data_IF_323233589784
#
_entry.id   IF_323233589784
#
_cell.length_a   1.000
_cell.length_b   1.000
_cell.length_c   1.000
_cell.angle_alpha   90.00
_cell.angle_beta   90.00
_cell.angle_gamma   90.00
#
_symmetry.space_group_name_H-M   'P 1'
#
loop_
_entity.id
_entity.type
_entity.pdbx_description
1 polymer ?
#
# COMPACT_ATOMS: atom_id res chain seq x y z
N UNK A 1 -3.73 -26.11 12.76
CA UNK A 1 -3.20 -25.42 12.54
C UNK A 1 -1.83 -25.07 11.67
N UNK A 2 -1.04 -25.64 12.00
CA UNK A 2 0.09 -25.84 11.27
C UNK A 2 -0.07 -26.31 9.59
N UNK A 3 -0.74 -27.71 9.52
CA UNK A 3 -1.61 -27.89 8.26
C UNK A 3 -1.66 -27.06 7.31
N UNK A 4 -2.88 -25.76 8.12
CA UNK A 4 -3.55 -25.17 7.35
C UNK A 4 -2.30 -24.23 6.87
N UNK A 5 -1.47 -23.54 7.44
CA UNK A 5 -0.76 -22.75 6.89
C UNK A 5 -0.13 -23.96 5.50
N UNK A 6 0.43 -24.72 6.18
CA UNK A 6 1.30 -25.15 5.29
C UNK A 6 0.42 -25.54 3.98
N UNK A 7 -0.68 -25.60 3.73
CA UNK A 7 -1.69 -25.67 3.16
C UNK A 7 -2.06 -24.60 2.25
N UNK A 8 -2.12 -23.42 2.72
CA UNK A 8 -1.90 -22.41 2.29
C UNK A 8 -0.74 -21.94 1.14
N UNK A 9 0.71 -22.09 1.71
CA UNK A 9 1.43 -22.63 1.08
C UNK A 9 1.19 -23.25 -0.65
N UNK A 10 1.05 -24.51 -0.19
CA UNK A 10 0.85 -25.44 -1.38
C UNK A 10 -0.39 -24.74 -2.27
N UNK A 11 -1.32 -24.06 -1.60
CA UNK A 11 -2.57 -23.58 -2.59
C UNK A 11 -2.11 -22.29 -3.36
N UNK A 12 -1.24 -21.46 -2.65
CA UNK A 12 -0.04 -20.32 -3.61
C UNK A 12 0.89 -20.98 -4.54
N UNK A 13 1.44 -22.21 -4.08
CA UNK A 13 2.23 -22.61 -5.09
C UNK A 13 1.25 -23.18 -6.40
N UNK A 14 0.20 -23.95 -6.04
CA UNK A 14 -0.61 -24.52 -6.97
C UNK A 14 -1.49 -23.30 -8.14
N UNK A 15 -1.66 -22.62 -7.67
CA UNK A 15 -2.16 -21.04 -8.32
C UNK A 15 -0.73 -20.62 -9.03
N UNK A 16 0.35 -20.44 -9.00
CA UNK A 16 1.18 -20.19 -9.70
C UNK A 16 1.90 -21.03 -10.86
N UNK A 17 1.52 -22.18 -10.21
CA UNK A 17 1.85 -23.54 -11.52
C UNK A 17 1.00 -23.67 -12.45
N UNK A 18 -0.42 -23.28 -11.93
CA UNK A 18 -1.83 -23.19 -12.93
C UNK A 18 -1.61 -22.34 -13.90
N UNK A 19 -0.97 -20.57 -13.06
CA UNK A 19 -0.93 -19.75 -13.90
C UNK A 19 -0.73 -19.52 -15.20
N UNK A 20 -1.45 -18.93 -16.08
CA UNK A 20 -0.98 -18.57 -17.45
C UNK A 20 -1.04 -17.38 -17.73
N UNK A 21 0.50 -16.62 -18.20
CA UNK A 21 0.54 -15.52 -18.36
C UNK A 21 -0.33 -14.78 -19.53
N UNK A 22 -0.78 -13.81 -19.61
CA UNK A 22 -1.33 -13.22 -20.78
C UNK A 22 -0.20 -11.69 -20.96
N UNK A 23 0.16 -11.10 -22.08
CA UNK A 23 0.52 -10.02 -22.43
C UNK A 23 -0.44 -8.76 -22.70
N UNK A 24 0.24 -7.66 -22.83
CA UNK A 24 -0.70 -6.54 -23.05
C UNK A 24 -0.27 -5.13 -23.05
N UNK A 25 -0.62 -4.37 -23.50
CA UNK A 25 0.21 -3.16 -23.69
C UNK A 25 -0.81 -1.91 -23.34
N UNK A 26 0.16 -1.06 -22.80
CA UNK A 26 -0.87 0.48 -22.43
C UNK A 26 0.18 1.51 -23.03
N UNK A 27 0.15 2.64 -22.98
CA UNK A 27 0.43 4.14 -23.65
C UNK A 27 0.70 4.98 -22.25
N UNK A 28 1.74 5.38 -21.91
CA UNK A 28 2.27 6.44 -21.35
C UNK A 28 2.66 7.41 -22.27
N UNK A 29 1.61 8.77 -22.06
CA UNK A 29 1.71 10.06 -22.61
C UNK A 29 2.16 11.03 -22.19
N UNK A 30 3.26 11.80 -22.58
CA UNK A 30 3.41 13.42 -22.23
C UNK A 30 2.91 14.70 -22.93
N UNK A 31 1.88 15.28 -21.95
CA UNK A 31 1.11 16.29 -22.61
C UNK A 31 1.77 17.40 -21.83
N UNK A 32 1.59 18.60 -23.24
CA UNK A 32 1.66 19.46 -22.42
C UNK A 32 0.56 20.88 -22.96
N UNK A 33 0.53 21.74 -21.74
CA UNK A 33 -0.29 23.02 -21.93
C UNK A 33 -0.24 23.76 -23.11
N UNK A 34 -1.55 24.37 -23.55
CA UNK A 34 -1.06 25.19 -24.44
C UNK A 34 -1.67 26.69 -23.79
N UNK A 35 -1.61 28.24 -24.28
CA UNK A 35 -2.12 29.45 -24.11
C UNK A 35 -1.40 29.92 -22.61
N UNK A 36 -1.93 30.33 -21.32
CA UNK A 36 -1.27 31.16 -20.61
C UNK A 36 -0.43 30.41 -19.43
N UNK A 37 -0.47 28.71 -19.63
CA UNK A 37 0.50 27.98 -19.11
C UNK A 37 1.14 27.27 -19.95
N UNK A 38 1.50 27.53 -20.91
CA UNK A 38 2.18 26.93 -22.38
C UNK A 38 3.65 26.37 -21.47
N UNK A 39 3.82 24.91 -22.14
CA UNK A 39 4.70 24.25 -22.27
C UNK A 39 5.26 23.80 -20.53
N UNK A 40 4.02 23.36 -19.69
CA UNK A 40 4.24 22.63 -18.83
C UNK A 40 3.52 21.48 -18.80
N UNK A 41 4.91 20.38 -18.82
CA UNK A 41 4.30 19.03 -19.32
C UNK A 41 4.29 18.00 -18.10
N UNK A 42 2.99 17.73 -18.68
CA UNK A 42 2.64 16.51 -17.44
C UNK A 42 2.10 14.92 -17.55
N UNK A 43 2.36 14.13 -17.21
CA UNK A 43 2.08 12.56 -17.34
C UNK A 43 0.51 12.47 -17.75
N UNK A 44 0.02 11.15 -18.58
CA UNK A 44 -1.12 10.62 -18.91
C UNK A 44 -0.47 9.21 -19.26
N UNK A 45 -1.93 8.75 -19.24
CA UNK A 45 -2.09 7.26 -19.71
C UNK A 45 -3.43 7.17 -20.71
N UNK A 46 -3.14 6.40 -21.42
CA UNK A 46 -4.33 5.49 -22.53
C UNK A 46 -5.23 5.17 -21.49
N UNK A 47 -6.54 5.37 -21.09
CA UNK A 47 -7.48 4.98 -20.71
C UNK A 47 -8.26 4.30 -21.13
N UNK A 48 -8.78 4.73 -22.28
CA UNK A 48 -9.77 4.25 -23.22
C UNK A 48 -9.68 4.27 -24.83
N UNK A 49 -10.46 3.41 -25.35
CA UNK A 49 -10.17 3.83 -27.24
C UNK A 49 -11.89 3.57 -27.58
N UNK A 50 -12.53 4.88 -28.18
CA UNK A 50 -13.95 4.34 -28.53
C UNK A 50 -14.81 4.25 -27.35
N UNK A 51 -14.50 4.70 -26.22
CA UNK A 51 -15.28 3.87 -24.74
C UNK A 51 -14.89 2.64 -24.42
N UNK A 52 -13.66 1.77 -25.08
CA UNK A 52 -13.37 0.35 -24.57
C UNK A 52 -12.25 0.89 -23.42
N UNK A 53 -12.54 0.74 -22.33
CA UNK A 53 -11.24 0.40 -21.46
C UNK A 53 -9.96 -0.42 -21.99
N UNK A 54 -8.96 0.03 -21.90
CA UNK A 54 -7.55 -0.40 -22.26
C UNK A 54 -7.66 -1.47 -21.14
N UNK A 55 -6.95 -2.81 -20.95
CA UNK A 55 -6.93 -3.70 -20.38
C UNK A 55 -5.67 -3.20 -19.47
N UNK A 56 -5.35 -3.42 -18.36
CA UNK A 56 -4.27 -3.59 -17.48
C UNK A 56 -4.38 -4.73 -16.73
N UNK A 57 -2.67 -5.54 -16.35
CA UNK A 57 -3.21 -6.66 -15.65
C UNK A 57 -3.85 -7.20 -14.68
N UNK A 58 -4.58 -6.20 -13.83
CA UNK A 58 -5.62 -6.68 -13.01
C UNK A 58 -6.94 -6.97 -13.92
N UNK A 59 -6.88 -6.83 -15.34
CA UNK A 59 -8.20 -7.18 -15.77
C UNK A 59 -8.20 -8.65 -16.10
N UNK A 60 -7.07 -9.25 -16.09
CA UNK A 60 -7.10 -10.53 -16.60
C UNK A 60 -7.02 -11.59 -15.46
N UNK A 61 -7.66 -13.12 -15.75
CA UNK A 61 -7.90 -13.71 -14.79
C UNK A 61 -6.43 -15.18 -14.63
N UNK A 62 -6.55 -15.62 -13.99
CA UNK A 62 -5.08 -16.73 -13.42
C UNK A 62 -5.10 -17.78 -14.78
N UNK A 63 -6.24 -17.65 -15.69
CA UNK A 63 -6.30 -18.67 -17.58
C UNK A 63 -5.88 -17.59 -18.53
N UNK A 64 -4.99 -16.57 -17.86
CA UNK A 64 -4.57 -15.64 -19.04
C UNK A 64 -6.06 -14.96 -19.56
N UNK A 65 -7.28 -15.44 -19.56
CA UNK A 65 -8.32 -14.54 -19.87
C UNK A 65 -8.51 -13.45 -19.10
N UNK A 66 -8.91 -12.33 -20.46
CA UNK A 66 -9.79 -11.18 -19.73
C UNK A 66 -11.01 -11.41 -18.65
N UNK A 67 -10.71 -11.02 -17.34
CA UNK A 67 -12.08 -11.02 -16.30
C UNK A 67 -13.08 -10.55 -16.36
N UNK A 68 -13.18 -9.67 -17.85
CA UNK A 68 -14.06 -8.21 -17.91
C UNK A 68 -13.87 -8.18 -19.50
N UNK A 69 -15.56 -8.32 -19.85
CA UNK A 69 -16.07 -8.16 -21.37
C UNK A 69 -15.99 -7.08 -21.75
N UNK A 70 -15.65 -5.73 -21.27
CA UNK A 70 -15.59 -4.38 -21.66
C UNK A 70 -14.27 -3.46 -21.40
N UNK A 71 -13.03 -4.34 -21.71
CA UNK A 71 -11.74 -4.15 -21.76
C UNK A 71 -11.34 -4.33 -23.07
N UNK A 72 -10.46 -3.24 -23.71
CA UNK A 72 -9.74 -3.53 -24.66
C UNK A 72 -8.42 -3.96 -24.67
N UNK A 73 -7.70 -5.25 -25.14
CA UNK A 73 -6.35 -5.63 -25.20
C UNK A 73 -5.65 -5.11 -26.27
N UNK A 74 -4.80 -4.54 -26.13
CA UNK A 74 -3.60 -4.12 -26.91
C UNK A 74 -2.65 -4.73 -27.14
N UNK A 75 -2.17 -5.66 -28.04
CA UNK A 75 -0.84 -6.18 -28.30
C UNK A 75 0.10 -5.06 -29.09
N UNK A 76 1.38 -5.38 -29.52
CA UNK A 76 2.36 -4.81 -29.71
C UNK A 76 1.74 -3.41 -31.09
N UNK A 77 1.71 -4.09 -31.90
CA UNK A 77 0.80 -3.81 -33.35
C UNK A 77 0.21 -2.20 -33.27
N UNK A 78 -0.76 -2.68 -32.58
CA UNK A 78 -2.38 -1.82 -32.32
C UNK A 78 -1.49 -0.73 -31.25
N UNK A 79 -0.74 -0.83 -30.37
CA UNK A 79 -0.66 -0.44 -29.40
C UNK A 79 0.49 0.86 -30.01
N UNK A 80 1.20 0.22 -30.68
CA UNK A 80 2.47 0.75 -32.43
C UNK A 80 1.02 1.63 -32.69
N UNK A 81 0.31 1.43 -33.41
CA UNK A 81 -0.80 2.38 -34.13
C UNK A 81 -1.14 3.80 -33.41
N UNK A 82 -1.33 3.15 -32.26
CA UNK A 82 -2.42 4.04 -31.29
C UNK A 82 -1.45 4.98 -30.78
N UNK A 83 -0.42 4.82 -30.55
CA UNK A 83 0.93 5.44 -30.19
C UNK A 83 1.76 6.07 -31.34
N UNK A 84 1.41 5.83 -32.65
CA UNK A 84 2.10 7.15 -33.95
C UNK A 84 0.59 7.92 -34.20
N UNK A 85 -0.52 7.61 -33.71
CA UNK A 85 -1.52 8.59 -33.91
C UNK A 85 -1.27 9.52 -33.22
N UNK A 86 -1.14 9.57 -31.62
CA UNK A 86 -1.05 10.46 -30.42
C UNK A 86 -0.03 11.31 -30.61
N UNK A 87 1.55 10.71 -31.36
CA UNK A 87 2.47 11.58 -31.14
C UNK A 87 2.23 12.90 -31.76
N UNK A 88 2.45 13.93 -31.28
CA UNK A 88 2.51 15.28 -31.83
C UNK A 88 1.05 15.78 -32.11
N UNK A 89 0.21 14.86 -31.18
CA UNK A 89 -1.69 14.97 -31.77
C UNK A 89 -2.52 15.95 -30.73
N UNK A 90 -3.16 16.32 -31.11
CA UNK A 90 -4.09 17.54 -30.01
C UNK A 90 -4.99 16.87 -29.30
N UNK A 91 -5.23 16.79 -28.07
CA UNK A 91 -5.53 16.69 -26.92
C UNK A 91 -7.04 17.17 -26.65
N UNK A 92 -8.26 17.52 -26.12
CA UNK A 92 -9.29 18.50 -25.44
C UNK A 92 -9.72 17.96 -24.17
N UNK A 93 -9.44 18.72 -22.81
CA UNK A 93 -9.84 18.58 -22.30
C UNK A 93 -11.02 18.42 -21.81
N UNK A 94 -11.97 16.81 -21.88
CA UNK A 94 -13.07 16.99 -21.55
C UNK A 94 -13.23 17.02 -19.86
N UNK A 95 -12.42 16.46 -19.11
CA UNK A 95 -13.11 16.43 -17.56
C UNK A 95 -12.14 17.01 -17.15
N UNK A 96 -12.31 17.84 -15.90
CA UNK A 96 -11.43 18.24 -14.02
C UNK A 96 -11.85 17.87 -13.08
N UNK A 97 -12.21 16.99 -12.61
CA UNK A 97 -12.32 16.00 -11.30
C UNK A 97 -11.40 16.78 -9.86
N UNK A 98 -11.68 17.80 -9.55
CA UNK A 98 -11.29 17.54 -7.62
C UNK A 98 -11.84 16.98 -7.00
N UNK A 99 -11.24 15.90 -6.37
CA UNK A 99 -11.56 15.25 -5.12
C UNK A 99 -11.25 15.64 -3.86
N UNK A 100 -11.36 15.87 -2.94
CA UNK A 100 -10.87 16.11 -1.51
C UNK A 100 -9.71 14.58 -1.34
N UNK A 101 -8.82 14.38 -0.73
CA UNK A 101 -7.89 13.13 -0.28
C UNK A 101 -7.70 13.66 0.95
N UNK A 102 -8.24 12.23 1.83
CA UNK A 102 -8.04 11.90 2.94
C UNK A 102 -7.48 10.53 3.54
N UNK A 103 -6.33 10.64 3.78
CA UNK A 103 -5.99 9.11 4.73
C UNK A 103 -5.81 9.02 5.55
N UNK A 104 -6.28 8.69 6.69
CA UNK A 104 -6.49 7.68 7.65
C UNK A 104 -5.27 7.79 8.58
N UNK A 105 -4.32 7.95 10.22
CA UNK A 105 -3.75 7.05 10.75
C UNK A 105 -3.98 5.39 10.94
N UNK A 106 -3.13 4.66 10.65
CA UNK A 106 -3.40 2.99 11.00
C UNK A 106 -3.99 2.94 12.61
N UNK A 107 -4.43 2.12 12.87
CA UNK A 107 -4.69 1.49 14.31
C UNK A 107 -2.88 1.07 15.02
N UNK A 108 -3.46 1.15 16.11
CA UNK A 108 -2.18 0.95 17.10
C UNK A 108 -2.21 -0.57 16.74
N UNK A 109 -0.87 -1.25 17.08
CA UNK A 109 -0.36 -2.83 16.92
C UNK A 109 -1.23 -3.67 17.67
N UNK A 110 -1.74 -4.40 16.97
CA UNK A 110 -2.07 -6.04 17.40
C UNK A 110 -0.62 -6.83 16.97
N UNK A 111 -0.69 -7.93 17.37
CA UNK A 111 0.20 -9.13 17.36
C UNK A 111 0.86 -9.21 15.88
N UNK A 112 -0.80 -9.33 14.80
CA UNK A 112 -0.18 -9.73 13.56
C UNK A 112 0.09 -8.45 13.05
N UNK A 113 -0.19 -7.27 13.03
CA UNK A 113 0.13 -5.88 12.86
C UNK A 113 1.34 -5.34 13.02
N UNK A 114 1.79 -6.16 14.06
CA UNK A 114 3.48 -5.82 14.62
C UNK A 114 4.11 -6.65 13.90
N UNK A 115 3.95 -8.14 13.69
CA UNK A 115 4.92 -8.70 12.82
C UNK A 115 4.95 -8.21 11.30
N UNK A 116 3.87 -8.36 10.82
CA UNK A 116 3.57 -7.62 9.28
C UNK A 116 4.93 -6.04 9.08
N UNK A 117 4.56 -5.51 10.19
CA UNK A 117 5.37 -4.05 10.22
C UNK A 117 6.83 -4.75 10.00
N UNK A 118 7.47 -5.27 11.28
CA UNK A 118 8.67 -5.76 11.83
C UNK A 118 8.97 -6.58 10.50
N UNK A 119 8.82 -7.38 9.85
CA UNK A 119 8.84 -8.32 8.29
C UNK A 119 9.19 -7.50 7.30
N UNK A 120 8.25 -6.27 7.32
CA UNK A 120 8.07 -5.40 6.08
C UNK A 120 9.57 -4.49 6.35
N UNK A 121 9.58 -3.71 7.62
CA UNK A 121 10.44 -2.62 8.12
C UNK A 121 11.96 -2.57 8.25
N UNK A 122 11.98 -3.68 9.35
CA UNK A 122 12.69 -3.82 10.23
C UNK A 122 13.65 -4.97 9.69
N UNK A 123 12.86 -5.94 8.35
CA UNK A 123 13.17 -7.24 8.26
C UNK A 123 13.72 -8.55 9.21
N UNK A 124 13.04 -8.27 10.24
CA UNK A 124 13.34 -9.10 10.78
C UNK A 124 11.69 -10.31 10.75
N UNK A 125 12.75 -11.88 10.99
CA UNK A 125 11.40 -12.35 11.30
C UNK A 125 10.15 -12.89 12.41
N UNK A 126 8.93 -13.37 12.27
CA UNK A 126 8.01 -13.10 13.14
C UNK A 126 8.66 -13.70 14.65
N UNK A 127 9.49 -14.94 14.49
CA UNK A 127 10.09 -15.09 15.81
C UNK A 127 11.27 -14.21 16.41
N UNK A 128 12.09 -13.21 15.46
CA UNK A 128 12.94 -12.49 16.00
C UNK A 128 12.44 -10.58 16.72
N UNK A 129 11.10 -10.69 15.80
CA UNK A 129 10.42 -9.62 16.58
C UNK A 129 9.88 -9.88 17.59
N UNK A 130 9.13 -11.28 17.53
CA UNK A 130 8.30 -11.57 18.85
C UNK A 130 9.59 -11.87 20.45
N UNK A 131 11.01 -12.28 19.77
CA UNK A 131 11.75 -12.45 21.23
C UNK A 131 12.17 -10.83 21.08
N UNK A 132 12.17 -10.24 20.27
CA UNK A 132 12.50 -8.64 20.87
C UNK A 132 11.61 -7.91 21.57
N UNK A 133 10.27 -7.78 20.99
CA UNK A 133 9.19 -7.85 21.75
C UNK A 133 9.11 -8.27 23.32
N UNK A 134 9.18 -9.18 23.44
CA UNK A 134 9.79 -10.25 24.70
C UNK A 134 10.49 -9.88 25.71
N UNK A 135 11.23 -9.27 25.24
CA UNK A 135 12.82 -8.78 25.65
C UNK A 135 12.16 -7.08 26.63
N UNK A 136 11.19 -6.55 25.56
CA UNK A 136 10.86 -4.94 25.89
C UNK A 136 9.73 -4.77 26.91
N UNK A 137 8.68 -5.77 26.86
CA UNK A 137 8.02 -6.05 27.49
C UNK A 137 8.55 -6.34 29.42
N UNK A 138 9.45 -7.23 29.06
CA UNK A 138 10.09 -8.10 30.48
C UNK A 138 10.67 -6.92 31.35
N UNK A 139 11.36 -6.07 30.50
CA UNK A 139 11.92 -4.81 30.54
C UNK A 139 11.10 -3.32 30.94
N UNK A 140 9.79 -3.41 31.03
CA UNK A 140 8.83 -2.60 31.09
C UNK A 140 8.96 -1.70 30.00
N UNK A 141 9.46 -1.58 28.88
CA UNK A 141 9.17 -0.99 27.50
C UNK A 141 7.88 -0.78 27.13
N UNK A 142 7.18 -1.82 26.52
CA UNK A 142 6.07 -1.88 26.31
C UNK A 142 5.13 -2.61 26.85
N UNK A 143 3.45 -2.75 26.53
CA UNK A 143 2.47 -3.63 26.94
C UNK A 143 2.52 -4.73 26.07
N UNK A 144 1.67 -5.95 26.82
CA UNK A 144 1.80 -7.31 26.44
C UNK A 144 1.72 -7.52 24.64
N UNK A 145 2.61 -8.29 24.18
CA UNK A 145 2.66 -8.41 22.88
C UNK A 145 2.06 -8.97 22.28
N UNK A 146 1.32 -10.14 22.98
CA UNK A 146 0.24 -10.85 22.60
C UNK A 146 -1.14 -10.30 22.68
N UNK A 147 -1.65 -9.82 21.93
CA UNK A 147 -2.76 -9.16 22.04
C UNK A 147 -3.33 -9.08 20.52
N UNK A 148 -4.88 -9.37 20.10
CA UNK A 148 -5.68 -9.22 19.23
C UNK A 148 -6.34 -7.38 19.17
N UNK A 149 -6.16 -6.90 20.35
CA UNK A 149 -6.78 -5.56 20.67
C UNK A 149 -6.30 -4.54 19.86
N UNK A 150 -6.72 -3.50 19.24
CA UNK A 150 -6.29 -2.56 19.29
C UNK A 150 -6.47 -1.17 20.20
N UNK A 151 -6.82 -1.13 21.39
CA UNK A 151 -7.72 -0.38 21.90
C UNK A 151 -6.53 -0.06 23.06
N UNK A 152 -6.49 1.38 23.19
CA UNK A 152 -5.27 1.85 24.09
C UNK A 152 -6.24 2.29 25.26
N UNK A 153 -5.11 2.06 26.66
CA UNK A 153 -6.34 3.08 28.00
C UNK A 153 -6.07 4.33 27.55
N UNK A 154 -7.34 5.35 27.99
CA UNK A 154 -7.10 6.61 28.41
C UNK A 154 -5.87 7.46 28.85
N UNK A 155 -5.29 6.88 29.65
CA UNK A 155 -3.25 7.13 30.03
C UNK A 155 -3.01 7.21 28.71
N UNK A 156 -2.65 6.08 28.21
CA UNK A 156 -1.83 6.01 26.81
C UNK A 156 -2.52 6.79 26.10
N UNK A 157 -3.57 6.95 25.18
CA UNK A 157 -4.27 8.22 24.52
C UNK A 157 -3.86 9.33 24.65
N UNK A 158 -3.96 10.08 26.63
CA UNK A 158 -3.24 11.26 26.55
C UNK A 158 -1.67 11.04 26.46
N UNK A 159 -0.85 10.35 26.54
CA UNK A 159 0.29 9.89 26.72
C UNK A 159 0.68 10.32 25.27
N UNK A 160 0.58 9.32 24.14
CA UNK A 160 0.57 9.63 22.73
C UNK A 160 0.22 10.74 22.41
N UNK A 161 -1.31 11.63 22.24
CA UNK A 161 -1.69 12.95 22.32
C UNK A 161 -0.82 14.31 22.69
N UNK A 162 -0.54 13.88 23.80
CA UNK A 162 0.80 15.13 24.62
C UNK A 162 2.22 15.19 23.33
N UNK A 163 2.63 13.64 23.35
CA UNK A 163 3.85 13.50 22.12
C UNK A 163 3.54 14.10 21.02
N UNK A 164 2.58 13.79 20.36
CA UNK A 164 1.95 14.33 19.15
C UNK A 164 1.88 16.01 19.01
N UNK A 165 1.78 16.20 20.12
CA UNK A 165 1.75 18.25 20.19
C UNK A 165 2.74 18.70 20.64
N UNK A 166 4.07 17.65 21.19
CA UNK A 166 4.80 18.24 21.80
C UNK A 166 5.79 18.23 20.73
N UNK A 167 6.07 17.35 19.75
CA UNK A 167 6.97 17.21 18.74
C UNK A 167 6.25 18.02 17.12
N UNK A 168 5.33 17.54 17.41
CA UNK A 168 4.24 18.12 15.25
C UNK A 168 3.98 19.32 15.40
N UNK A 169 3.13 19.93 17.16
CA UNK A 169 2.70 21.25 17.34
C UNK A 169 0.86 20.45 17.45
N UNK A 170 0.39 21.76 17.94
CA UNK A 170 -1.29 21.18 18.20
C UNK A 170 -2.07 20.97 17.05
N UNK A 171 -1.70 21.22 15.99
CA UNK A 171 -2.43 21.17 14.37
C UNK A 171 -2.53 19.46 14.00
N UNK A 172 -1.19 19.18 14.51
CA UNK A 172 -1.55 17.50 14.27
C UNK A 172 -1.71 16.56 15.53
N UNK A 173 -2.86 17.11 16.28
CA UNK A 173 -3.19 16.34 17.21
C UNK A 173 -5.09 16.36 16.70
N UNK A 174 -6.22 15.09 16.42
CA UNK A 174 -6.97 15.35 16.76
C UNK A 174 -7.74 16.37 17.78
N UNK A 175 -9.07 17.05 17.04
CA UNK A 175 -9.53 17.53 18.22
C UNK A 175 -10.36 16.08 19.73
N UNK A 176 -11.01 15.43 18.94
CA UNK A 176 -11.32 14.27 19.96
C UNK A 176 -9.95 13.26 19.74
N UNK A 177 -9.99 12.29 20.79
CA UNK A 177 -9.63 10.83 21.18
C UNK A 177 -9.75 9.99 19.73
N UNK A 178 -8.48 9.31 19.30
CA UNK A 178 -9.11 8.39 18.41
C UNK A 178 -9.59 6.52 19.08
N UNK A 179 -11.07 6.40 18.65
CA UNK A 179 -10.93 4.94 18.97
C UNK A 179 -10.81 4.18 17.62
N UNK A 180 -10.79 3.16 17.93
CA UNK A 180 -10.39 1.63 16.75
C UNK A 180 -11.08 0.73 17.04
N UNK A 181 -12.10 0.62 16.49
CA UNK A 181 -12.94 -1.14 16.79
C UNK A 181 -12.08 -2.29 16.36
N UNK A 182 -12.02 -3.22 17.15
CA UNK A 182 -11.21 -4.64 17.09
C UNK A 182 -12.14 -5.26 16.15
N UNK A 183 -11.68 -5.71 15.36
CA UNK A 183 -12.31 -6.64 14.51
C UNK A 183 -12.21 -7.93 14.91
N UNK A 184 -12.01 -8.23 16.16
CA UNK A 184 -11.95 -10.10 16.66
C UNK A 184 -13.60 -10.05 17.62
N UNK A 185 -14.37 -10.48 17.09
CA UNK A 185 -15.68 -11.04 17.72
C UNK A 185 -15.61 -11.71 19.19
N UNK A 186 -15.03 -12.09 19.22
CA UNK A 186 -14.33 -13.23 20.63
C UNK A 186 -12.81 -12.89 20.82
N UNK A 187 -12.70 -11.40 21.41
CA UNK A 187 -11.80 -11.03 22.24
C UNK A 187 -11.66 -11.33 23.62
N UNK A 188 -10.95 -12.44 23.97
CA UNK A 188 -11.39 -13.05 25.74
C UNK A 188 -10.35 -12.30 26.63
N UNK A 189 -9.71 -11.35 25.89
CA UNK A 189 -9.13 -10.80 27.04
C UNK A 189 -8.89 -8.96 26.81
N UNK A 190 -9.11 -8.62 28.27
CA UNK A 190 -9.39 -7.00 28.63
C UNK A 190 -7.42 -6.55 28.27
N UNK A 191 -7.19 -6.86 26.90
CA UNK A 191 -5.96 -6.35 26.67
C UNK A 191 -5.65 -5.53 25.65
N UNK A 192 -5.05 -4.56 26.09
CA UNK A 192 -4.51 -3.25 25.30
C UNK A 192 -3.73 -3.57 24.05
N UNK A 193 -3.58 -2.65 23.35
CA UNK A 193 -2.49 -2.68 21.76
C UNK A 193 -1.09 -3.04 22.61
N UNK A 194 -0.38 -3.34 21.40
CA UNK A 194 0.79 -3.32 21.67
C UNK A 194 1.57 -1.57 21.39
N UNK A 195 1.83 -1.26 22.47
CA UNK A 195 2.38 0.41 22.84
C UNK A 195 3.31 0.40 23.82
N UNK A 196 4.01 2.05 24.03
CA UNK A 196 5.16 2.06 24.92
C UNK A 196 4.50 2.37 26.35
N UNK A 197 5.28 1.35 27.47
CA UNK A 197 4.42 1.15 28.26
C UNK A 197 4.86 2.55 29.75
N UNK A 198 3.90 2.56 30.50
CA UNK A 198 4.04 3.68 31.30
C UNK A 198 2.62 4.85 31.39
N UNK A 199 2.78 5.88 32.14
CA UNK A 199 1.73 6.96 31.73
C UNK A 199 2.56 8.52 31.13
N UNK A 200 3.73 8.19 30.55
CA UNK A 200 4.75 9.17 29.77
C UNK A 200 5.04 7.72 28.98
N UNK A 201 5.81 8.22 27.56
CA UNK A 201 6.65 7.49 26.84
C UNK A 201 7.63 7.95 26.58
N UNK A 202 8.73 6.96 27.49
CA UNK A 202 10.12 7.20 26.64
C UNK A 202 10.60 7.60 25.18
N UNK A 203 11.49 8.74 24.79
CA UNK A 203 11.69 8.89 23.98
C UNK A 203 12.72 7.81 23.33
N UNK A 204 12.27 7.88 21.97
CA UNK A 204 13.04 6.32 21.12
C UNK A 204 14.61 6.49 21.40
N UNK A 205 14.98 8.36 21.36
CA UNK A 205 16.67 8.53 20.98
C UNK A 205 17.34 7.77 22.67
N UNK A 206 16.42 8.58 23.95
CA UNK A 206 17.12 7.52 25.18
C UNK A 206 16.58 6.42 25.40
N UNK A 207 15.65 5.76 24.50
CA UNK A 207 16.04 3.89 25.02
C UNK A 207 17.30 3.52 23.77
N UNK A 208 17.27 4.29 22.64
CA UNK A 208 18.27 3.65 21.33
C UNK A 208 19.92 3.59 22.47
N UNK A 209 19.98 4.20 23.53
CA UNK A 209 20.78 4.40 24.80
C UNK A 209 21.17 3.02 25.24
N UNK A 210 19.94 2.68 26.11
CA UNK A 210 19.44 1.61 26.99
C UNK A 210 19.23 0.39 26.68
N UNK A 211 18.95 0.28 25.40
CA UNK A 211 18.26 -1.15 24.63
C UNK A 211 19.50 -1.55 23.80
N UNK A 212 19.91 -2.79 23.31
CA UNK A 212 20.40 -3.49 22.29
C UNK A 212 19.45 -2.98 21.15
N UNK A 213 20.14 -2.73 19.69
CA UNK A 213 19.56 -2.23 18.67
C UNK A 213 18.27 -2.77 18.24
N UNK A 214 18.24 -4.05 18.24
CA UNK A 214 17.20 -4.98 17.50
C UNK A 214 16.36 -4.47 18.36
N UNK A 215 15.88 -4.96 19.57
CA UNK A 215 15.10 -4.12 20.79
C UNK A 215 14.51 -2.55 20.39
N UNK A 216 15.61 -1.54 20.49
CA UNK A 216 15.54 -0.32 20.68
C UNK A 216 14.47 0.24 18.97
N UNK A 217 14.61 -0.62 17.94
CA UNK A 217 14.28 0.03 16.51
C UNK A 217 12.70 -1.10 17.02
N UNK A 218 12.66 -1.67 17.81
CA UNK A 218 11.43 -2.79 17.55
C UNK A 218 10.50 -1.45 18.69
N UNK A 219 11.02 -0.94 19.47
CA UNK A 219 10.44 0.19 20.03
C UNK A 219 9.93 1.30 19.62
N UNK A 220 10.86 2.15 19.12
CA UNK A 220 10.95 3.03 18.22
C UNK A 220 9.81 2.83 17.14
N UNK A 221 9.62 1.39 16.12
CA UNK A 221 8.40 1.12 15.95
C UNK A 221 6.96 1.38 16.54
N UNK A 222 6.93 0.79 17.82
CA UNK A 222 5.66 0.93 18.61
C UNK A 222 5.59 2.38 19.12
N UNK A 223 6.24 2.65 19.17
CA UNK A 223 5.91 4.52 19.94
C UNK A 223 5.52 5.36 18.47
N UNK A 224 6.25 5.20 17.57
CA UNK A 224 5.50 6.13 16.27
C UNK A 224 4.63 5.49 15.86
N UNK A 225 3.94 4.23 15.43
CA UNK A 225 2.56 3.69 15.38
C UNK A 225 1.68 4.38 16.34
N UNK A 226 1.73 4.05 17.52
CA UNK A 226 1.05 4.50 18.60
C UNK A 226 0.24 6.59 18.89
N UNK A 227 1.76 6.96 18.82
CA UNK A 227 1.67 8.71 18.54
C UNK A 227 0.74 8.90 17.41
N UNK A 228 1.21 8.22 15.94
CA UNK A 228 0.73 8.44 14.84
C UNK A 228 -0.71 7.96 15.20
N UNK A 229 -1.60 6.93 16.00
CA UNK A 229 -2.82 6.62 15.66
C UNK A 229 -3.84 7.56 16.45
N UNK A 230 -2.78 8.88 17.26
CA UNK A 230 -4.14 9.77 17.30
C UNK A 230 -3.52 11.13 17.06
N UNK A 231 -2.86 11.53 16.03
CA UNK A 231 -2.61 12.53 14.72
C UNK A 231 -3.51 12.72 14.16
N UNK A 232 -3.72 14.02 13.48
CA UNK A 232 -4.44 14.30 12.29
C UNK A 232 -4.11 13.16 10.99
N UNK A 233 -5.57 13.49 10.15
CA UNK A 233 -5.20 12.80 8.75
C UNK A 233 -4.45 13.51 7.74
N UNK A 234 -4.04 12.74 6.70
CA UNK A 234 -3.06 13.38 5.62
C UNK A 234 -4.46 13.82 4.63
N UNK A 235 -4.13 15.31 4.41
CA UNK A 235 -5.21 15.88 3.67
C UNK A 235 -4.65 16.50 2.64
N UNK A 236 -5.25 16.43 1.38
CA UNK A 236 -5.04 17.02 0.12
C UNK A 236 -6.30 17.31 -0.94
N UNK A 237 -5.87 17.37 -2.05
CA UNK A 237 -6.70 17.19 -3.38
C UNK A 237 -5.89 16.36 -4.21
N UNK A 238 -6.65 15.41 -4.94
CA UNK A 238 -6.57 14.55 -5.78
C UNK A 238 -7.20 15.41 -6.98
N UNK A 239 -6.49 15.76 -8.13
CA UNK A 239 -7.53 16.20 -9.51
C UNK A 239 -7.29 14.87 -10.40
N UNK A 240 -8.49 14.47 -10.83
CA UNK A 240 -8.15 13.52 -12.44
C UNK A 240 -8.41 14.30 -13.35
N UNK A 241 -8.46 14.48 -14.66
CA UNK A 241 -7.88 14.86 -16.03
C UNK A 241 -8.12 13.71 -17.00
N UNK A 242 -9.42 14.19 -17.53
CA UNK A 242 -9.73 13.37 -19.08
C UNK A 242 -9.33 14.09 -20.17
N UNK A 243 -8.56 13.56 -21.15
CA UNK A 243 -8.56 14.26 -22.90
C UNK A 243 -8.94 13.52 -23.92
N UNK A 244 -9.90 13.89 -24.67
CA UNK A 244 -9.88 13.20 -25.65
C UNK A 244 -9.16 13.65 -27.05
N UNK A 245 -8.55 12.85 -27.62
CA UNK A 245 -8.26 12.78 -28.61
C UNK A 245 -8.07 11.99 -29.92
N UNK A 246 -8.33 12.43 -31.05
CA UNK A 246 -8.70 11.67 -32.46
C UNK A 246 -7.17 10.88 -32.57
N UNK A 247 -8.12 9.53 -33.16
CA UNK A 247 -7.00 8.55 -34.00
C UNK A 247 -7.21 8.75 -35.25
N UNK A 248 -5.75 9.18 -36.04
CA UNK A 248 -6.20 9.02 -37.38
C UNK A 248 -6.23 8.01 -38.30
N UNK A 249 -5.86 6.60 -37.32
CA UNK A 249 -5.99 5.58 -38.34
C UNK A 249 -7.04 4.80 -37.98
N UNK A 250 -8.42 4.22 -38.10
CA UNK A 250 -9.60 3.81 -37.57
C UNK A 250 -9.40 2.05 -37.45
N UNK A 251 -7.71 1.92 -37.49
CA UNK A 251 -7.40 0.03 -36.96
C UNK A 251 -8.05 -0.60 -36.00
N UNK A 252 -7.89 0.28 -34.93
CA UNK A 252 -8.18 0.25 -33.61
C UNK A 252 -9.18 0.85 -32.82
N UNK A 253 -9.54 2.10 -33.09
CA UNK A 253 -10.79 2.97 -33.37
C UNK A 253 -10.54 4.74 -33.41
N UNK A 254 -11.25 5.28 -33.60
CA UNK A 254 -11.51 6.94 -33.87
C UNK A 254 -10.88 7.53 -32.67
N UNK A 255 -11.24 7.66 -31.46
CA UNK A 255 -11.27 7.96 -30.21
C UNK A 255 -10.45 7.49 -29.42
N UNK A 256 -9.32 7.99 -28.81
CA UNK A 256 -8.51 8.00 -27.45
C UNK A 256 -9.05 9.14 -26.47
N UNK A 257 -9.29 8.46 -25.35
CA UNK A 257 -9.40 8.98 -24.20
C UNK A 257 -7.47 8.65 -23.05
N UNK A 258 -7.18 10.01 -23.05
CA UNK A 258 -6.03 9.92 -22.17
C UNK A 258 -6.73 10.39 -20.94
N UNK A 259 -5.76 9.80 -19.55
CA UNK A 259 -6.38 10.26 -18.20
C UNK A 259 -5.11 10.87 -17.48
N UNK A 260 -4.73 11.80 -16.60
CA UNK A 260 -4.33 11.90 -15.99
C UNK A 260 -4.56 12.37 -14.66
N UNK A 261 -3.97 12.10 -13.31
CA UNK A 261 -3.98 12.46 -12.05
C UNK A 261 -3.04 12.57 -11.10
N UNK A 262 -2.90 13.41 -10.82
CA UNK A 262 -1.99 13.99 -9.36
C UNK A 262 -2.67 14.41 -7.97
N UNK A 263 -2.00 14.31 -7.34
CA UNK A 263 -2.64 14.31 -5.83
C UNK A 263 -1.69 15.36 -5.01
N UNK A 264 -2.04 16.43 -4.58
CA UNK A 264 -1.13 17.59 -4.09
C UNK A 264 -1.95 17.65 -2.51
N UNK A 265 -0.87 17.00 -1.42
CA UNK A 265 -0.86 16.76 -0.16
C UNK A 265 -0.80 18.10 0.77
N UNK A 266 -1.73 18.91 0.96
CA UNK A 266 -2.17 20.25 1.83
C UNK A 266 -1.36 20.33 3.50
N UNK A 267 -1.65 18.99 3.86
CA UNK A 267 -1.64 19.00 4.79
C UNK A 267 -0.80 17.35 5.76
N UNK A 268 0.23 17.32 6.10
CA UNK A 268 0.85 15.60 6.13
C UNK A 268 0.40 14.59 7.41
N UNK A 269 -0.36 15.54 8.35
CA UNK A 269 -0.69 14.87 9.73
C UNK A 269 -0.22 13.71 9.93
N UNK A 270 -0.57 12.74 10.74
CA UNK A 270 0.16 11.27 10.90
C UNK A 270 1.45 11.05 10.57
N UNK A 271 1.64 11.39 8.43
CA UNK A 271 3.22 11.21 8.47
C UNK A 271 4.36 11.64 8.66
N UNK A 272 4.32 12.86 9.35
CA UNK A 272 4.72 13.24 10.14
C UNK A 272 5.78 12.29 11.23
N UNK A 273 5.11 11.67 11.92
CA UNK A 273 5.22 10.50 12.28
C UNK A 273 5.47 9.34 12.14
N UNK A 274 4.92 9.09 11.26
CA UNK A 274 5.11 7.47 10.87
C UNK A 274 4.14 7.32 9.65
N UNK A 275 5.02 6.52 8.41
CA UNK A 275 4.33 6.47 7.24
C UNK A 275 4.49 4.80 7.60
N UNK A 276 3.88 3.89 7.03
CA UNK A 276 3.87 2.50 6.79
C UNK A 276 4.47 2.68 5.40
N UNK A 277 5.01 0.92 5.58
CA UNK A 277 5.72 0.58 4.35
C UNK A 277 4.40 0.03 3.39
N UNK A 278 4.48 0.54 2.45
CA UNK A 278 3.42 -0.16 1.71
C UNK A 278 3.99 -0.81 0.93
N UNK A 279 3.64 -2.34 0.05
CA UNK A 279 3.67 -3.05 -0.65
C UNK A 279 3.84 -2.53 -2.27
N UNK A 280 4.79 -2.27 -2.74
CA UNK A 280 4.48 -2.04 -3.76
C UNK A 280 3.32 -2.45 -4.97
N UNK A 281 1.96 -1.72 -5.02
CA UNK A 281 0.99 -2.60 -6.08
C UNK A 281 0.76 -1.96 -7.19
N UNK A 282 1.82 -1.35 -7.97
CA UNK A 282 2.14 -0.70 -9.21
C UNK A 282 0.84 0.09 -8.79
N UNK A 283 -0.44 0.40 -8.42
CA UNK A 283 -1.30 2.06 -8.25
C UNK A 283 -1.04 2.59 -7.21
N UNK A 284 0.28 3.31 -7.33
CA UNK A 284 0.98 4.25 -6.17
C UNK A 284 0.29 5.59 -6.66
N UNK A 285 -0.70 5.92 -5.77
CA UNK A 285 -1.38 7.30 -6.25
C UNK A 285 0.19 8.49 -5.89
N UNK A 286 0.77 8.74 -7.19
CA UNK A 286 1.82 9.50 -7.85
C UNK A 286 1.63 11.18 -6.46
N UNK A 287 2.63 11.50 -5.75
CA UNK A 287 2.54 12.94 -5.51
C UNK A 287 2.68 13.93 -6.45
N UNK A 288 1.93 14.33 -7.13
CA UNK A 288 2.21 15.20 -8.38
C UNK A 288 1.04 16.50 -9.07
N UNK A 289 1.54 17.68 -9.01
CA UNK A 289 0.82 18.66 -9.32
C UNK A 289 0.10 18.72 -10.46
N UNK A 290 -0.41 18.68 -11.03
CA UNK A 290 -0.68 18.26 -12.59
C UNK A 290 -1.04 20.08 -13.11
N UNK A 291 -1.08 20.61 -14.03
CA UNK A 291 -1.08 21.78 -14.45
C UNK A 291 -2.71 22.64 -14.26
N UNK A 292 -2.74 23.56 -14.30
CA UNK A 292 -3.99 24.23 -13.94
C UNK A 292 -4.53 24.63 -15.82
N UNK A 293 -5.76 23.15 -16.12
CA UNK A 293 -6.42 23.43 -16.74
C UNK A 293 -7.95 23.61 -17.22
N UNK A 294 -8.44 23.77 -17.91
CA UNK A 294 -10.09 24.16 -17.67
C UNK A 294 -10.43 23.09 -18.74
N UNK A 295 -12.06 22.32 -18.94
CA UNK A 295 -12.69 21.70 -19.52
C UNK A 295 -12.64 22.75 -20.97
N UNK A 296 -12.68 21.91 -22.25
CA UNK A 296 -12.43 22.25 -23.25
C UNK A 296 -10.82 23.08 -23.88
N UNK A 297 -10.20 23.04 -23.06
CA UNK A 297 -9.23 23.33 -23.40
C UNK A 297 -8.41 22.75 -24.02
N UNK A 298 -7.32 23.10 -25.31
CA UNK A 298 -6.47 22.44 -26.02
C UNK A 298 -5.35 22.05 -25.23
N UNK A 299 -4.30 20.77 -25.17
CA UNK A 299 -3.30 20.35 -25.10
C UNK A 299 -2.49 19.53 -26.00
N UNK A 300 -1.39 19.85 -26.30
CA UNK A 300 -0.14 19.05 -27.05
C UNK A 300 0.22 17.23 -26.60
N UNK A 301 0.19 16.38 -27.51
CA UNK A 301 0.58 14.94 -26.74
C UNK A 301 2.15 14.99 -27.07
N UNK A 302 2.67 15.32 -26.58
CA UNK A 302 4.32 15.84 -27.28
C UNK A 302 4.86 14.49 -27.29
N UNK A 303 5.11 13.62 -26.72
CA UNK A 303 5.60 11.71 -26.98
C UNK A 303 4.22 10.88 -26.32
N UNK A 304 4.27 9.30 -26.92
CA UNK A 304 3.45 8.51 -26.72
C UNK A 304 4.74 7.47 -26.55
N UNK A 305 4.22 6.58 -25.77
CA UNK A 305 5.00 5.50 -24.89
C UNK A 305 4.35 4.34 -24.61
N UNK A 306 4.13 3.24 -26.20
CA UNK A 306 3.99 2.15 -25.93
C UNK A 306 4.89 1.25 -25.11
N UNK A 307 3.79 0.64 -24.02
CA UNK A 307 5.16 -0.60 -23.27
C UNK A 307 4.16 -1.98 -22.98
N UNK A 308 5.17 -2.76 -23.64
CA UNK A 308 4.71 -3.87 -23.65
C UNK A 308 4.71 -4.74 -21.84
N UNK A 309 3.81 -5.11 -21.51
CA UNK A 309 3.66 -5.85 -20.18
C UNK A 309 3.30 -7.45 -20.52
N UNK A 310 3.54 -7.77 -19.54
CA UNK A 310 3.12 -9.34 -19.24
C UNK A 310 2.90 -9.89 -17.59
N UNK A 311 1.66 -10.55 -17.53
CA UNK A 311 0.82 -10.26 -16.13
C UNK A 311 1.76 -11.59 -15.37
N UNK A 312 1.87 -11.26 -14.05
CA UNK A 312 2.46 -12.29 -13.02
C UNK A 312 2.02 -12.85 -12.36
N UNK A 313 2.65 -14.16 -11.99
CA UNK A 313 1.63 -15.29 -11.31
C UNK A 313 1.57 -14.46 -9.66
N UNK A 314 0.42 -14.86 -8.70
CA UNK A 314 0.38 -14.31 -7.45
C UNK A 314 1.32 -14.27 -6.84
N UNK A 315 2.04 -13.55 -6.29
CA UNK A 315 3.50 -13.14 -5.37
C UNK A 315 3.47 -14.79 -4.14
N UNK A 316 4.40 -15.21 -4.05
CA UNK A 316 4.76 -16.09 -2.96
C UNK A 316 4.59 -15.28 -1.90
N UNK A 317 4.07 -16.03 -0.82
CA UNK A 317 4.10 -15.61 0.93
C UNK A 317 5.45 -15.24 1.36
N UNK A 318 5.70 -13.89 1.74
CA UNK A 318 6.42 -13.47 2.94
C UNK A 318 6.43 -14.33 4.56
N UNK A 319 6.90 -13.78 5.34
CA UNK A 319 6.74 -14.34 6.52
C UNK A 319 5.77 -13.55 7.26
N UNK A 320 5.74 -11.94 6.70
CA UNK A 320 4.25 -11.02 7.26
C UNK A 320 3.15 -10.86 6.16
N UNK A 321 3.50 -11.54 4.70
CA UNK A 321 1.72 -11.65 4.11
C UNK A 321 1.26 -12.68 4.13
N UNK A 322 2.00 -13.60 4.55
CA UNK A 322 1.18 -14.83 5.42
C UNK A 322 0.87 -15.04 6.83
N UNK A 323 1.23 -14.49 8.07
CA UNK A 323 0.63 -13.93 9.05
C UNK A 323 -0.53 -13.29 8.57
N UNK A 324 -0.73 -12.06 7.87
CA UNK A 324 -1.57 -11.58 7.70
C UNK A 324 -2.80 -12.41 6.76
N UNK A 325 -2.51 -13.18 5.83
CA UNK A 325 -3.32 -14.07 5.10
C UNK A 325 -4.06 -15.29 6.34
N UNK A 326 -3.14 -15.58 7.56
CA UNK A 326 -3.66 -16.50 8.82
C UNK A 326 -4.66 -16.07 9.05
N UNK A 327 -3.99 -14.82 9.43
CA UNK A 327 -4.96 -13.37 10.36
C UNK A 327 -6.76 -13.90 9.87
N UNK A 328 -6.64 -13.09 8.26
CA UNK A 328 -7.86 -12.95 7.43
C UNK A 328 -8.82 -14.20 7.66
N UNK A 329 -8.10 -15.38 7.61
CA UNK A 329 -8.41 -16.70 7.33
C UNK A 329 -8.78 -16.85 8.83
N UNK A 330 -8.51 -16.75 9.91
CA UNK A 330 -8.70 -17.09 11.36
C UNK A 330 -8.18 -18.27 11.73
N UNK A 331 -6.75 -18.30 11.03
CA UNK A 331 -6.07 -19.08 11.60
C UNK A 331 -4.41 -18.78 12.32
N UNK A 332 -4.25 -19.41 13.19
CA UNK A 332 -3.87 -19.07 14.48
C UNK A 332 -4.30 -18.26 15.07
N UNK A 333 -3.28 -17.51 16.40
CA UNK A 333 -3.60 -16.51 17.46
C UNK A 333 -2.22 -15.97 17.81
N UNK A 334 -2.24 -14.54 18.07
CA UNK A 334 -1.25 -13.77 18.62
C UNK A 334 0.25 -14.53 19.60
N UNK A 335 -0.56 -16.00 20.17
CA UNK A 335 0.50 -16.36 20.70
C UNK A 335 1.15 -17.83 19.92
N UNK A 336 0.47 -18.11 18.64
CA UNK A 336 1.06 -18.71 17.68
C UNK A 336 1.21 -18.30 16.33
N UNK A 337 1.23 -17.90 16.06
CA UNK A 337 2.16 -16.98 14.73
C UNK A 337 3.61 -17.07 14.49
N UNK A 338 4.04 -16.64 15.57
CA UNK A 338 5.88 -17.22 15.17
C UNK A 338 5.37 -18.69 14.95
N UNK A 339 5.57 -19.45 16.23
CA UNK A 339 5.51 -20.93 16.27
C UNK A 339 5.15 -22.07 14.91
N UNK A 340 4.38 -21.28 14.37
CA UNK A 340 3.86 -21.61 12.97
C UNK A 340 4.59 -21.32 11.85
N UNK A 341 5.26 -20.10 11.97
CA UNK A 341 6.27 -19.72 10.85
C UNK A 341 7.46 -20.76 11.00
N UNK A 342 7.92 -20.81 12.76
CA UNK A 342 9.36 -21.82 12.58
C UNK A 342 9.19 -23.31 12.31
N UNK A 343 7.76 -23.75 12.74
CA UNK A 343 7.39 -25.24 12.47
C UNK A 343 7.43 -25.67 11.17
N UNK A 344 7.01 -24.20 10.48
CA UNK A 344 6.54 -24.61 8.84
C UNK A 344 7.83 -24.47 7.68
N UNK A 345 9.07 -23.82 8.76
CA UNK A 345 10.59 -23.76 7.96
C UNK A 345 10.93 -24.87 8.33
N UNK A 346 11.06 -25.24 9.34
CA UNK A 346 12.38 -26.49 10.07
C UNK A 346 11.50 -27.48 8.77
N UNK A 347 10.38 -27.96 8.69
CA UNK A 347 9.66 -28.94 8.47
C UNK A 347 9.71 -28.61 6.64
N UNK A 348 9.99 -27.97 5.58
CA UNK A 348 10.15 -27.62 4.97
C UNK A 348 11.32 -27.13 4.17
N UNK A 349 12.33 -26.67 4.76
CA UNK A 349 13.48 -26.42 4.27
C UNK A 349 14.47 -27.76 4.74
N UNK A 350 14.06 -28.45 5.81
CA UNK A 350 14.95 -30.22 5.82
C UNK A 350 14.87 -30.78 4.76
N UNK A 351 13.40 -31.10 3.90
CA UNK A 351 12.85 -32.15 2.93
C UNK A 351 13.27 -31.23 1.76
N UNK A 352 14.72 -31.41 1.08
CA UNK A 352 15.04 -31.53 -0.55
C UNK A 352 14.36 -31.02 -1.64
N UNK A 353 13.91 -29.21 -1.20
CA UNK A 353 13.95 -28.49 -2.04
C UNK A 353 13.96 -26.93 -1.65
N UNK A 354 15.15 -26.34 -1.72
CA UNK A 354 15.46 -24.87 -1.23
C UNK A 354 14.30 -23.60 -2.16
N UNK A 355 13.69 -24.35 -2.78
CA UNK A 355 12.53 -23.52 -3.60
C UNK A 355 11.44 -23.08 -2.79
N UNK A 356 11.28 -23.87 -1.46
CA UNK A 356 10.14 -23.68 -0.76
C UNK A 356 10.15 -22.82 0.42
N UNK A 357 11.52 -22.49 0.54
CA UNK A 357 11.92 -21.57 2.17
C UNK A 357 11.06 -19.97 1.44
N UNK A 358 10.66 -19.75 2.36
CA UNK A 358 9.74 -18.77 2.84
C UNK A 358 11.17 -17.68 2.45
N UNK A 359 11.43 -16.80 1.68
CA UNK A 359 12.71 -15.61 1.32
C UNK A 359 11.89 -14.82 2.32
#
# INVERSE_FOLDING_TARGET
MQSVATRMIVERERERMAFRSADYWDLDCTLATRGSGAGIEFKARLLEVDGHRVAFGRDFGDDGQPSRDDVLILDEVSAGVVRDDLEGALATVESVEPKPYKLRPSAPFTTSTFQQEAGRRLKLSASRAMHAAQGLYQKGYITYMRTDSTTLSDTAVRAARAEAAERFGPDHVTDAPRAYANKVRNAQEAHEAIRPAGDHFRHPDTVRGELPKSEADVYEMVWRRTVASQMTDVRGETVRLQMGADLASPVVGARATLAASGTVIHHQGFRRAYEETREDTGDEQVEAVLPAVTVGEVVDVVSAVAKGHTTKPPARYTEASLVKGMEEHGVGRPSTYASIMETIQGSMCSKRAPRWCLR
#
